data_IF_022944602863
#
_entry.id   IF_022944602863
#
_cell.length_a   1.000
_cell.length_b   1.000
_cell.length_c   1.000
_cell.angle_alpha   90.00
_cell.angle_beta   90.00
_cell.angle_gamma   90.00
#
_symmetry.space_group_name_H-M   'P 1'
#
loop_
_entity.id
_entity.type
_entity.pdbx_description
1 polymer ?
#
# COMPACT_ATOMS: atom_id res chain seq x y z
N UNK A 1 -16.26 1.96 3.26
CA UNK A 1 -15.59 3.30 4.54
C UNK A 1 -13.95 3.64 3.66
N UNK A 2 -13.76 4.53 3.70
CA UNK A 2 -12.23 5.66 2.21
C UNK A 2 -11.69 5.55 3.93
N UNK A 3 -9.93 6.01 3.72
CA UNK A 3 -9.82 6.74 4.83
C UNK A 3 -9.79 8.11 4.48
N UNK A 4 -9.91 9.21 5.23
CA UNK A 4 -9.90 10.71 5.50
C UNK A 4 -8.88 11.49 4.42
N UNK A 5 -7.63 10.38 4.44
CA UNK A 5 -6.66 11.39 2.79
C UNK A 5 -6.29 9.92 2.39
N UNK A 6 -5.74 10.48 1.08
CA UNK A 6 -4.80 9.64 0.16
C UNK A 6 -3.15 9.56 0.66
N UNK A 7 -2.95 8.30 0.83
CA UNK A 7 -1.39 7.98 0.62
C UNK A 7 -0.58 8.23 0.08
N UNK A 8 0.51 9.42 0.25
CA UNK A 8 1.09 9.52 -0.40
C UNK A 8 2.85 8.72 0.04
N UNK A 9 3.58 8.52 -0.94
CA UNK A 9 5.27 8.40 -0.63
C UNK A 9 6.70 8.62 -2.14
N UNK A 10 7.35 8.85 -1.74
CA UNK A 10 7.82 9.31 -2.82
C UNK A 10 9.14 7.84 -3.07
N UNK A 11 9.30 7.62 -4.78
CA UNK A 11 9.94 6.28 -4.71
C UNK A 11 11.65 6.91 -4.33
N UNK A 12 11.89 5.43 -3.69
CA UNK A 12 13.29 5.68 -2.91
C UNK A 12 14.15 5.17 -3.82
N UNK A 13 15.42 5.27 -3.87
CA UNK A 13 16.74 4.77 -4.22
C UNK A 13 17.19 3.45 -4.51
N UNK A 14 16.68 2.61 -3.27
CA UNK A 14 16.79 1.24 -3.37
C UNK A 14 15.53 0.42 -4.04
N UNK A 15 14.36 1.43 -4.63
CA UNK A 15 13.17 0.65 -4.84
C UNK A 15 13.39 0.26 -6.82
N UNK A 16 14.68 0.70 -7.39
CA UNK A 16 15.29 1.05 -8.41
C UNK A 16 15.52 -0.30 -8.87
N UNK A 17 15.25 -1.10 -10.15
CA UNK A 17 15.36 -1.89 -10.71
C UNK A 17 17.00 -1.73 -11.89
N UNK A 18 17.69 -2.59 -12.50
CA UNK A 18 18.36 -2.24 -13.48
C UNK A 18 18.44 -1.48 -14.48
N UNK A 19 16.70 -1.45 -14.68
CA UNK A 19 16.25 -0.49 -15.92
C UNK A 19 16.21 0.61 -15.54
N UNK A 20 16.25 1.29 -13.81
CA UNK A 20 16.46 2.83 -13.58
C UNK A 20 14.76 2.96 -13.24
N UNK A 21 14.28 2.32 -13.54
CA UNK A 21 12.70 1.97 -12.96
C UNK A 21 11.86 1.28 -11.53
N UNK A 22 11.14 1.46 -11.09
CA UNK A 22 10.58 1.18 -9.85
C UNK A 22 10.42 -0.71 -10.13
N UNK A 23 11.26 -0.96 -9.42
CA UNK A 23 11.01 -2.59 -9.36
C UNK A 23 9.31 -3.24 -8.88
N UNK A 24 9.29 -4.20 -9.50
CA UNK A 24 7.94 -4.77 -9.57
C UNK A 24 7.45 -4.99 -8.54
N UNK A 25 8.60 -5.35 -7.30
CA UNK A 25 8.09 -6.04 -5.68
C UNK A 25 7.71 -4.87 -4.81
N UNK A 26 8.10 -3.41 -5.50
CA UNK A 26 7.91 -2.19 -4.69
C UNK A 26 6.28 -1.70 -4.62
N UNK A 27 5.95 -1.83 -5.99
CA UNK A 27 4.69 -1.79 -6.23
C UNK A 27 3.46 -2.35 -4.99
N UNK A 28 3.99 -3.61 -4.92
CA UNK A 28 3.42 -4.68 -3.59
C UNK A 28 3.37 -3.74 -2.39
N UNK A 29 4.35 -3.11 -2.15
CA UNK A 29 5.00 -3.28 -0.81
C UNK A 29 4.16 -1.43 -0.82
N UNK A 30 4.26 -0.70 -1.87
CA UNK A 30 3.85 0.90 -1.52
C UNK A 30 2.12 0.63 -0.98
N UNK A 31 1.42 -0.77 -2.15
CA UNK A 31 0.37 -0.49 -1.97
C UNK A 31 -0.03 -0.95 -0.37
N UNK A 32 1.04 -1.91 0.40
CA UNK A 32 1.08 -2.46 1.56
C UNK A 32 1.11 -1.45 2.73
N UNK A 33 2.11 -0.19 2.99
CA UNK A 33 2.00 0.92 3.33
C UNK A 33 0.86 1.86 3.03
N UNK A 34 0.04 1.70 2.17
CA UNK A 34 -1.35 2.18 1.96
C UNK A 34 -2.63 1.34 2.55
N UNK A 35 -2.32 0.11 2.69
CA UNK A 35 -2.95 -0.45 3.28
C UNK A 35 -3.28 -0.64 4.87
N UNK A 36 -2.06 -0.22 5.25
CA UNK A 36 -1.80 -0.06 6.82
C UNK A 36 -2.31 1.43 7.07
N UNK A 37 -2.38 2.68 6.50
CA UNK A 37 -2.78 3.21 6.71
C UNK A 37 -4.15 3.40 6.93
N UNK A 38 -4.62 2.42 5.65
CA UNK A 38 -6.32 2.11 5.75
C UNK A 38 -6.61 1.51 6.86
N UNK A 39 -5.92 0.18 7.34
CA UNK A 39 -6.51 -0.64 8.67
C UNK A 39 -6.27 0.16 9.47
N UNK A 40 -4.60 0.94 9.59
CA UNK A 40 -4.67 2.17 10.78
C UNK A 40 -6.14 2.86 11.05
N UNK A 41 -6.87 3.36 10.33
CA UNK A 41 -7.79 4.15 10.43
C UNK A 41 -9.45 3.37 10.85
N UNK A 42 -9.10 2.22 10.49
CA UNK A 42 -10.25 1.43 10.65
C UNK A 42 -9.84 0.67 12.58
N UNK A 43 -8.97 1.10 13.29
CA UNK A 43 -8.73 0.39 14.86
C UNK A 43 -7.60 -0.47 14.42
N UNK A 44 -7.31 -1.51 12.92
CA UNK A 44 -6.66 -2.32 12.93
C UNK A 44 -5.18 -2.25 12.76
N UNK A 45 -4.27 -1.84 13.86
CA UNK A 45 -2.82 -1.33 14.33
C UNK A 45 -2.08 -2.44 14.63
N UNK A 46 -1.07 -2.18 15.53
CA UNK A 46 -0.24 -2.58 16.22
C UNK A 46 -1.05 -3.41 17.52
N UNK A 47 -1.53 -2.04 18.46
CA UNK A 47 -2.88 -2.08 19.31
C UNK A 47 -3.73 -3.34 19.55
N UNK A 48 -3.97 -3.26 18.27
CA UNK A 48 -5.24 -3.95 17.89
C UNK A 48 -4.62 -5.62 17.58
N UNK A 49 -3.42 -5.92 17.23
CA UNK A 49 -2.57 -7.02 17.36
C UNK A 49 -2.46 -7.78 18.80
N UNK A 50 -1.59 -6.55 19.76
CA UNK A 50 -1.48 -7.06 20.94
C UNK A 50 -2.63 -7.32 21.89
N UNK A 51 -3.57 -6.32 21.45
CA UNK A 51 -4.50 -6.69 22.54
C UNK A 51 -6.02 -7.67 22.29
N UNK A 52 -6.45 -8.01 21.18
CA UNK A 52 -6.87 -8.77 20.51
C UNK A 52 -6.39 -10.11 20.04
N UNK A 53 -4.99 -9.80 19.98
CA UNK A 53 -4.41 -11.09 19.38
C UNK A 53 -4.71 -12.04 17.67
N UNK A 54 -4.99 -10.89 16.82
CA UNK A 54 -5.41 -10.80 15.55
C UNK A 54 -4.93 -9.91 14.67
N UNK A 55 -5.11 -10.26 13.02
CA UNK A 55 -4.11 -9.37 12.17
C UNK A 55 -4.90 -9.50 11.42
N UNK A 56 -4.26 -8.85 9.52
CA UNK A 56 -5.28 -8.94 8.66
C UNK A 56 -3.56 -9.76 7.53
N UNK A 57 -4.31 -10.36 6.56
CA UNK A 57 -3.36 -11.08 5.74
C UNK A 57 -3.91 -10.86 4.22
N UNK A 58 -3.13 -10.51 2.74
CA UNK A 58 -3.81 -10.49 1.66
C UNK A 58 -3.92 -12.14 1.42
N UNK A 59 -4.92 -12.32 0.82
CA UNK A 59 -5.74 -13.41 0.33
C UNK A 59 -5.17 -13.66 -1.31
N UNK A 60 -5.22 -13.02 -1.68
CA UNK A 60 -5.24 -12.48 -3.10
C UNK A 60 -5.53 -11.17 -3.87
N UNK A 61 -4.55 -10.81 -4.52
CA UNK A 61 -4.42 -9.10 -5.38
C UNK A 61 -4.18 -9.39 -6.39
N UNK A 62 -4.79 -8.54 -7.10
CA UNK A 62 -4.49 -8.27 -8.85
C UNK A 62 -4.26 -6.81 -9.02
N UNK A 63 -3.43 -7.23 -9.59
CA UNK A 63 -2.32 -5.65 -9.98
C UNK A 63 -2.40 -5.53 -11.12
N UNK A 64 -2.39 -4.13 -12.28
CA UNK A 64 -2.41 -3.53 -13.07
C UNK A 64 -1.16 -2.53 -13.42
N UNK A 65 -0.53 -3.22 -14.31
CA UNK A 65 1.11 -1.97 -14.45
C UNK A 65 0.80 -1.25 -15.76
N UNK A 66 0.14 0.23 -15.55
CA UNK A 66 -0.20 0.95 -16.68
C UNK A 66 0.92 1.94 -16.66
N UNK A 67 1.97 2.42 -16.18
CA UNK A 67 2.66 3.11 -16.41
C UNK A 67 4.00 2.92 -15.55
N UNK A 68 5.25 3.28 -16.01
CA UNK A 68 6.55 2.95 -15.19
C UNK A 68 6.57 4.32 -14.09
N UNK A 69 7.39 4.04 -13.00
CA UNK A 69 7.58 5.26 -12.36
C UNK A 69 9.13 5.18 -11.71
N UNK A 70 9.45 6.59 -11.18
CA UNK A 70 10.98 6.65 -11.26
C UNK A 70 11.18 7.41 -10.11
N UNK A 71 12.38 7.80 -10.23
CA UNK A 71 12.99 8.44 -8.88
C UNK A 71 12.71 9.36 -9.06
N UNK A 72 12.57 9.73 -7.47
CA UNK A 72 11.78 11.21 -7.45
C UNK A 72 10.02 11.60 -7.87
N UNK A 73 9.52 10.58 -8.48
CA UNK A 73 8.34 10.69 -8.55
C UNK A 73 7.56 10.56 -7.29
N UNK A 74 6.55 10.87 -6.76
CA UNK A 74 4.92 10.70 -5.98
C UNK A 74 4.44 9.84 -5.73
N UNK A 75 4.35 8.82 -5.47
CA UNK A 75 2.79 7.98 -5.28
C UNK A 75 1.88 8.70 -4.58
N UNK A 76 0.24 8.75 -5.00
CA UNK A 76 -0.55 8.93 -4.60
C UNK A 76 -1.44 7.53 -4.42
N UNK A 77 -2.31 7.29 -3.86
CA UNK A 77 -2.65 5.69 -3.61
C UNK A 77 -3.95 6.38 -2.66
N UNK A 78 -5.09 6.07 -2.95
CA UNK A 78 -6.39 5.79 -2.67
C UNK A 78 -7.07 4.70 -2.33
N UNK A 79 -7.08 4.38 -1.02
CA UNK A 79 -7.67 3.20 -0.64
C UNK A 79 -9.08 3.09 0.33
N UNK A 80 -10.24 1.93 -0.25
CA UNK A 80 -11.09 2.08 0.32
C UNK A 80 -11.70 0.69 0.33
N UNK A 81 -12.32 0.12 1.50
CA UNK A 81 -12.83 -1.22 1.91
C UNK A 81 -14.23 -1.12 0.70
N UNK A 82 -14.16 -2.29 -0.67
CA UNK A 82 -15.45 -2.89 -1.32
C UNK A 82 -16.20 -3.81 -0.34
N UNK A 83 -17.46 -4.21 -0.66
CA UNK A 83 -17.68 -5.31 -0.45
C UNK A 83 -19.24 -5.69 -1.46
N UNK A 84 -18.94 -6.72 -1.95
CA UNK A 84 -20.24 -7.19 -2.77
C UNK A 84 -21.31 -7.98 -1.56
N UNK A 85 -22.01 -6.78 -2.15
CA UNK A 85 -23.47 -7.79 -0.97
C UNK A 85 -23.82 -8.38 -1.84
#
# INVERSE_FOLDING_TARGET
MSSDAPFREAIRPEWLDYNGHMNLAYYVLLFDHASDQLFASLGIDETYLQSAGHSVFAAESHIIYESEMHLGDIAEITSFVASSV
#
